data_IF_383255154920
#
_entry.id   IF_383255154920
#
_cell.length_a   1.000
_cell.length_b   1.000
_cell.length_c   1.000
_cell.angle_alpha   90.00
_cell.angle_beta   90.00
_cell.angle_gamma   90.00
#
_symmetry.space_group_name_H-M   'P 1'
#
loop_
_entity.id
_entity.type
_entity.pdbx_description
1 polymer ?
#
# COMPACT_ATOMS: atom_id res chain seq x y z
N UNK A 1 -12.95 -36.78 -82.49
CA UNK A 1 -12.28 -36.99 -81.51
C UNK A 1 -11.10 -36.41 -80.61
N UNK A 2 -10.88 -35.66 -79.85
CA UNK A 2 -9.96 -34.44 -79.73
C UNK A 2 -9.42 -34.94 -78.28
N UNK A 3 -8.40 -35.19 -77.67
CA UNK A 3 -7.91 -35.94 -76.34
C UNK A 3 -7.18 -34.82 -75.73
N UNK A 4 -8.11 -34.11 -74.62
CA UNK A 4 -7.19 -33.06 -73.84
C UNK A 4 -6.52 -33.56 -72.34
N UNK A 5 -4.89 -33.04 -72.85
CA UNK A 5 -4.35 -33.59 -72.01
C UNK A 5 -4.11 -32.70 -70.54
N UNK A 6 -4.22 -33.51 -69.03
CA UNK A 6 -4.73 -31.91 -67.84
C UNK A 6 -3.22 -32.15 -67.76
N UNK A 7 -2.52 -30.99 -67.49
CA UNK A 7 -1.42 -30.56 -66.82
C UNK A 7 -1.67 -30.74 -65.64
N UNK A 8 -1.04 -32.08 -64.74
CA UNK A 8 -1.41 -31.80 -62.95
C UNK A 8 0.21 -30.51 -62.80
N UNK A 9 -0.32 -29.33 -62.32
CA UNK A 9 0.54 -28.66 -61.37
C UNK A 9 0.82 -29.26 -60.17
N UNK A 10 2.09 -29.20 -59.33
CA UNK A 10 2.80 -29.44 -58.39
C UNK A 10 2.44 -28.44 -57.50
N UNK A 11 1.80 -27.89 -56.44
CA UNK A 11 1.51 -26.94 -55.92
C UNK A 11 2.82 -27.56 -54.58
N UNK A 12 4.18 -26.89 -54.34
CA UNK A 12 4.83 -27.24 -53.39
C UNK A 12 4.43 -26.08 -52.20
N UNK A 13 4.30 -26.88 -50.87
CA UNK A 13 3.89 -26.22 -49.65
C UNK A 13 5.18 -25.23 -49.13
N UNK A 14 4.89 -23.83 -49.07
CA UNK A 14 5.99 -23.30 -48.46
C UNK A 14 5.78 -23.19 -47.35
N UNK A 15 6.76 -23.79 -46.62
CA UNK A 15 6.87 -23.74 -44.89
C UNK A 15 7.27 -22.82 -44.76
N UNK A 16 6.33 -22.14 -43.97
CA UNK A 16 6.57 -20.82 -42.85
C UNK A 16 7.26 -21.16 -41.96
N UNK A 17 8.74 -20.74 -41.67
CA UNK A 17 10.04 -21.18 -40.69
C UNK A 17 8.74 -19.86 -39.67
N UNK A 18 7.84 -19.72 -38.56
CA UNK A 18 7.75 -18.98 -37.85
C UNK A 18 9.00 -18.98 -36.27
N UNK A 19 10.42 -18.04 -36.67
CA UNK A 19 11.08 -18.12 -35.83
C UNK A 19 10.67 -17.42 -34.44
N UNK A 20 10.41 -18.45 -33.39
CA UNK A 20 10.07 -17.74 -32.30
C UNK A 20 11.14 -16.50 -31.53
N UNK A 21 11.39 -15.13 -32.05
CA UNK A 21 11.87 -14.38 -31.84
C UNK A 21 11.41 -14.01 -29.99
N UNK A 22 12.45 -14.73 -29.57
CA UNK A 22 12.50 -14.38 -27.82
C UNK A 22 12.15 -13.15 -27.87
N UNK A 23 10.91 -12.53 -27.44
CA UNK A 23 10.87 -10.93 -26.55
C UNK A 23 11.88 -10.77 -25.45
N UNK A 24 13.34 -10.26 -25.83
CA UNK A 24 13.95 -9.87 -24.73
C UNK A 24 13.56 -9.26 -23.90
N UNK A 25 13.14 -9.68 -22.41
CA UNK A 25 12.70 -9.42 -21.29
C UNK A 25 12.84 -7.98 -21.35
N UNK A 26 12.16 -7.03 -21.44
CA UNK A 26 12.28 -5.87 -21.28
C UNK A 26 13.04 -5.65 -19.91
N UNK A 27 14.14 -4.66 -19.53
CA UNK A 27 14.40 -4.37 -18.18
C UNK A 27 13.60 -4.35 -16.81
N UNK A 28 13.31 -4.78 -16.03
CA UNK A 28 12.55 -4.57 -15.05
C UNK A 28 12.53 -3.66 -14.82
N UNK A 29 11.20 -2.61 -14.54
CA UNK A 29 11.13 -1.11 -14.40
C UNK A 29 11.80 -1.20 -12.74
N UNK A 30 12.72 -0.05 -12.34
CA UNK A 30 13.42 0.01 -11.21
C UNK A 30 12.23 0.24 -10.35
N UNK A 31 11.98 -0.41 -9.35
CA UNK A 31 11.22 0.45 -8.05
C UNK A 31 11.10 1.31 -7.46
N UNK A 32 10.25 1.83 -7.42
CA UNK A 32 10.04 3.20 -6.69
C UNK A 32 10.82 2.99 -5.25
N UNK A 33 11.72 4.55 -4.79
CA UNK A 33 12.20 4.52 -3.48
C UNK A 33 11.32 5.47 -2.74
N UNK A 34 11.00 4.83 -1.29
CA UNK A 34 9.94 5.56 -0.85
C UNK A 34 11.57 6.81 0.27
N UNK A 35 10.60 7.84 0.02
CA UNK A 35 11.15 9.07 1.31
C UNK A 35 10.86 9.68 2.31
N UNK A 36 11.00 8.90 3.74
CA UNK A 36 10.94 9.16 4.62
C UNK A 36 11.03 10.17 5.39
N UNK A 37 10.97 11.61 5.40
CA UNK A 37 11.63 12.89 5.90
C UNK A 37 11.88 12.88 7.23
N UNK A 38 12.35 13.15 8.34
CA UNK A 38 12.51 13.78 8.89
C UNK A 38 11.19 14.58 9.33
N UNK A 39 10.81 14.64 10.93
CA UNK A 39 9.36 15.58 11.02
C UNK A 39 9.85 16.79 10.84
N UNK A 40 8.81 17.97 11.00
CA UNK A 40 8.59 19.31 11.36
C UNK A 40 8.84 19.63 12.52
N UNK A 41 9.26 20.54 12.85
CA UNK A 41 8.58 21.24 14.32
C UNK A 41 8.05 22.33 14.80
N UNK A 42 7.26 22.27 15.09
CA UNK A 42 6.57 20.95 16.06
C UNK A 42 5.80 19.76 14.75
N UNK A 43 5.86 18.77 15.74
CA UNK A 43 5.42 17.21 15.25
C UNK A 43 4.39 17.20 14.48
N UNK A 44 3.43 16.43 13.60
CA UNK A 44 2.23 16.45 13.42
C UNK A 44 1.70 15.98 14.99
N UNK A 45 0.32 16.74 14.96
CA UNK A 45 -0.28 16.05 15.52
C UNK A 45 -1.03 15.34 15.20
N UNK A 46 -1.65 14.10 15.92
CA UNK A 46 -2.56 12.95 15.60
C UNK A 46 -4.21 13.02 16.21
N UNK A 47 -5.12 13.66 15.60
CA UNK A 47 -6.09 14.32 15.93
C UNK A 47 -7.09 14.09 14.45
N UNK A 48 -6.45 13.58 13.50
CA UNK A 48 -7.29 13.53 12.07
C UNK A 48 -7.49 14.34 11.15
N UNK A 49 -6.85 15.42 11.82
CA UNK A 49 -6.55 16.74 11.12
C UNK A 49 -5.55 17.16 9.97
N UNK A 50 -5.34 16.68 8.85
CA UNK A 50 -4.33 16.61 7.99
C UNK A 50 -3.50 17.90 7.69
N UNK A 51 -4.16 18.81 7.95
CA UNK A 51 -3.69 20.60 8.27
C UNK A 51 -1.65 20.61 8.43
N UNK A 52 -2.02 20.14 9.56
CA UNK A 52 -0.03 20.30 9.97
C UNK A 52 0.78 19.13 9.34
N UNK A 53 0.60 17.89 8.43
CA UNK A 53 1.14 17.94 7.53
C UNK A 53 1.64 18.49 6.46
N UNK A 54 1.00 19.56 6.18
CA UNK A 54 1.75 20.48 4.94
C UNK A 54 3.12 20.96 4.69
N UNK A 55 3.25 20.83 5.80
CA UNK A 55 5.46 20.57 5.41
C UNK A 55 6.25 19.43 6.01
N UNK A 56 5.37 18.37 5.70
CA UNK A 56 6.19 16.80 4.92
C UNK A 56 5.96 16.72 3.85
N UNK A 57 7.16 16.77 3.37
CA UNK A 57 7.16 16.64 1.34
C UNK A 57 7.27 15.31 1.30
N UNK A 58 7.09 15.33 -0.02
CA UNK A 58 6.82 13.98 -0.66
C UNK A 58 5.39 12.99 -0.05
N UNK A 59 4.61 13.93 -0.69
CA UNK A 59 3.18 12.72 -0.86
C UNK A 59 3.28 11.53 -1.95
N UNK A 60 2.92 10.41 -1.85
CA UNK A 60 2.74 9.38 -2.76
C UNK A 60 1.63 9.74 -3.03
N UNK A 61 0.93 9.09 -4.71
CA UNK A 61 -0.29 9.10 -4.62
C UNK A 61 -0.59 7.14 -4.84
N UNK A 62 -1.86 6.72 -4.83
CA UNK A 62 -2.27 5.69 -4.55
C UNK A 62 -3.55 5.70 -5.94
N UNK A 63 -3.62 5.83 -7.09
CA UNK A 63 -4.26 6.14 -8.03
C UNK A 63 -5.03 4.56 -8.44
N UNK A 64 -6.07 4.29 -9.67
CA UNK A 64 -6.63 3.71 -10.22
C UNK A 64 -5.37 2.82 -11.06
N UNK A 65 -4.15 3.20 -11.33
CA UNK A 65 -3.16 2.11 -11.84
C UNK A 65 -2.25 1.17 -10.75
N UNK A 66 -2.63 1.41 -9.31
CA UNK A 66 -2.14 0.84 -8.29
C UNK A 66 -3.14 -0.25 -7.70
N UNK A 67 -4.43 -0.13 -8.44
CA UNK A 67 -5.34 -1.23 -7.95
C UNK A 67 -4.60 -2.55 -8.29
N UNK A 68 -4.97 -3.56 -6.95
CA UNK A 68 -3.88 -5.07 -7.37
C UNK A 68 -5.21 -6.07 -7.13
N UNK A 69 -6.11 -5.81 -6.44
CA UNK A 69 -7.24 -7.06 -6.43
C UNK A 69 -8.09 -5.95 -6.35
N UNK A 70 -9.17 -6.91 -7.43
CA UNK A 70 -10.92 -6.44 -7.03
C UNK A 70 -10.62 -5.67 -8.38
N UNK A 71 -10.21 -5.37 -9.14
CA UNK A 71 -9.86 -4.84 -10.24
C UNK A 71 -11.58 -4.20 -11.21
N UNK A 72 -12.21 -5.98 -11.30
CA UNK A 72 -13.46 -5.11 -12.13
C UNK A 72 -14.48 -4.54 -10.96
N UNK A 73 -14.76 -4.49 -10.01
CA UNK A 73 -15.26 -3.81 -8.76
C UNK A 73 -15.18 -2.60 -8.76
N UNK A 74 -13.90 -2.04 -8.86
CA UNK A 74 -13.36 -0.70 -8.84
C UNK A 74 -13.68 0.51 -9.98
N UNK A 75 -14.41 0.96 -9.60
CA UNK A 75 -14.72 2.06 -10.60
C UNK A 75 -14.15 3.59 -10.22
N UNK A 76 -13.35 3.60 -10.33
CA UNK A 76 -12.05 4.57 -10.75
C UNK A 76 -11.49 5.52 -9.47
N UNK A 77 -11.06 6.69 -9.35
CA UNK A 77 -10.06 7.15 -8.68
C UNK A 77 -10.99 7.62 -7.25
N UNK A 78 -12.37 7.79 -7.67
CA UNK A 78 -13.47 8.53 -6.47
C UNK A 78 -14.26 7.03 -5.84
N UNK A 79 -13.86 5.76 -5.92
CA UNK A 79 -14.12 4.70 -5.68
C UNK A 79 -13.03 4.39 -4.43
N UNK A 80 -11.98 4.12 -5.23
CA UNK A 80 -10.34 3.91 -4.49
C UNK A 80 -9.39 4.88 -4.45
N UNK A 81 -8.59 5.88 -4.21
CA UNK A 81 -7.49 6.00 -4.29
C UNK A 81 -7.12 6.87 -3.19
N UNK A 82 -6.10 7.65 -3.18
CA UNK A 82 -5.22 8.30 -2.03
C UNK A 82 -3.90 8.75 -1.97
N UNK A 83 -4.00 9.54 -0.77
CA UNK A 83 -2.24 10.29 -0.34
C UNK A 83 -1.69 9.85 0.90
N UNK A 84 -0.51 9.08 0.14
CA UNK A 84 0.30 8.58 2.02
C UNK A 84 1.33 9.88 2.02
N UNK A 85 1.62 9.95 3.44
CA UNK A 85 2.97 10.68 3.83
C UNK A 85 2.78 10.10 4.85
N UNK A 86 4.76 9.73 5.17
CA UNK A 86 5.37 9.23 5.99
C UNK A 86 6.49 10.34 6.79
N UNK A 87 6.65 10.32 8.09
CA UNK A 87 7.84 10.99 8.15
C UNK A 87 8.32 10.34 9.54
N UNK A 88 9.73 11.18 10.40
CA UNK A 88 10.10 10.34 11.83
C UNK A 88 10.66 10.95 12.35
N UNK A 89 10.77 10.62 13.50
CA UNK A 89 12.02 11.04 14.40
C UNK A 89 12.57 9.80 15.16
N UNK A 90 13.64 10.08 16.24
CA UNK A 90 14.89 8.95 16.77
C UNK A 90 13.49 8.04 17.39
N UNK A 91 12.30 8.53 18.05
CA UNK A 91 11.40 7.17 18.70
C UNK A 91 10.10 6.80 17.49
N UNK A 92 9.63 7.07 16.81
CA UNK A 92 8.16 7.26 16.03
C UNK A 92 8.66 7.17 14.44
N UNK A 93 7.64 6.67 14.07
CA UNK A 93 7.27 6.32 12.62
C UNK A 93 5.73 7.31 12.58
N UNK A 94 6.22 8.33 11.84
CA UNK A 94 4.35 9.17 11.51
C UNK A 94 3.83 8.47 10.33
N UNK A 95 2.41 8.41 10.13
CA UNK A 95 2.21 7.93 9.02
C UNK A 95 0.71 9.23 8.63
N UNK A 96 0.35 9.48 7.78
CA UNK A 96 -0.62 9.77 7.20
C UNK A 96 -1.24 9.42 5.85
N UNK A 97 -2.45 9.18 6.04
CA UNK A 97 -2.85 8.42 4.72
C UNK A 97 -4.47 9.40 4.78
N UNK A 98 -4.59 10.16 3.08
CA UNK A 98 -5.70 11.11 2.57
C UNK A 98 -6.24 9.73 1.78
N UNK A 99 -7.94 9.35 2.43
CA UNK A 99 -8.03 8.30 1.29
C UNK A 99 -9.34 9.00 0.66
N UNK A 100 -9.72 8.63 -1.04
CA UNK A 100 -11.25 9.24 -1.52
C UNK A 100 -11.94 8.16 -1.47
N UNK A 101 -12.94 7.94 -1.16
CA UNK A 101 -13.89 6.95 -1.39
C UNK A 101 -15.02 6.91 -0.89
N UNK A 102 -16.36 6.71 -1.94
CA UNK A 102 -17.71 7.30 -1.80
C UNK A 102 -18.32 6.78 -1.04
N UNK A 103 -17.85 5.25 -0.39
CA UNK A 103 -18.89 4.37 0.31
C UNK A 103 -18.34 3.95 1.52
N UNK A 104 -17.93 4.50 2.46
CA UNK A 104 -17.25 4.36 3.65
C UNK A 104 -17.95 3.25 4.51
N UNK A 105 -17.42 1.91 4.33
CA UNK A 105 -17.96 0.98 5.57
C UNK A 105 -17.06 0.37 6.67
N UNK A 106 -17.47 0.67 7.79
CA UNK A 106 -16.24 0.22 9.19
C UNK A 106 -16.59 -1.05 9.57
N UNK A 107 -15.48 -1.67 10.00
CA UNK A 107 -15.53 -3.01 11.17
C UNK A 107 -14.47 -2.97 11.96
N UNK A 108 -14.84 -3.60 13.25
CA UNK A 108 -13.68 -3.62 14.20
C UNK A 108 -13.27 -5.05 14.25
N UNK A 109 -12.13 -5.53 15.11
CA UNK A 109 -11.53 -6.62 15.41
C UNK A 109 -11.14 -7.06 13.95
N UNK A 110 -11.14 -8.36 13.78
CA UNK A 110 -10.82 -9.13 12.57
C UNK A 110 -11.34 -9.26 11.18
N UNK A 111 -12.66 -8.57 11.46
CA UNK A 111 -13.44 -8.14 10.59
C UNK A 111 -12.89 -6.69 9.98
N UNK A 112 -12.19 -5.93 10.11
CA UNK A 112 -11.51 -5.00 9.50
C UNK A 112 -10.82 -5.27 8.14
N UNK A 113 -10.31 -6.23 7.95
CA UNK A 113 -9.84 -7.18 6.58
C UNK A 113 -10.95 -7.24 5.68
N UNK A 114 -11.86 -6.93 6.13
CA UNK A 114 -13.40 -6.91 4.58
C UNK A 114 -13.83 -5.62 5.08
N UNK A 115 -13.62 -4.36 5.46
CA UNK A 115 -13.87 -3.23 5.48
C UNK A 115 -13.33 -2.15 4.89
N UNK A 116 -13.44 -0.79 4.65
CA UNK A 116 -12.59 0.24 4.47
C UNK A 116 -11.12 0.52 5.54
N UNK A 117 -10.02 -0.05 4.99
CA UNK A 117 -8.90 0.33 5.79
C UNK A 117 -7.68 0.22 5.36
N UNK A 118 -6.77 0.65 5.71
CA UNK A 118 -5.49 1.44 5.65
C UNK A 118 -4.37 -0.12 5.82
N UNK A 119 -3.77 -1.09 5.13
CA UNK A 119 -2.71 -1.67 5.68
C UNK A 119 -1.10 -1.71 5.71
N UNK A 120 -0.44 -1.24 6.29
CA UNK A 120 0.58 -0.90 6.78
C UNK A 120 1.91 -2.18 6.89
N UNK A 121 2.26 -2.65 5.80
CA UNK A 121 3.20 -3.29 6.14
C UNK A 121 5.15 -2.80 6.16
N UNK A 122 5.41 -3.40 7.34
CA UNK A 122 6.71 -2.85 7.41
C UNK A 122 7.84 -3.80 7.74
N UNK A 123 9.09 -3.82 6.93
CA UNK A 123 10.13 -4.55 7.57
C UNK A 123 11.29 -3.70 8.22
N UNK A 124 11.81 -4.38 9.47
CA UNK A 124 12.61 -3.77 10.45
C UNK A 124 14.26 -3.75 9.29
N UNK A 125 14.19 -4.77 8.43
CA UNK A 125 15.30 -5.09 7.85
C UNK A 125 15.23 -5.25 6.24
N UNK A 126 15.19 -4.27 5.25
CA UNK A 126 15.20 -4.65 3.86
C UNK A 126 16.85 -4.58 3.37
N UNK A 127 16.98 -5.62 2.48
CA UNK A 127 17.91 -5.72 1.46
C UNK A 127 17.47 -5.74 0.44
N UNK A 128 18.17 -5.55 -0.52
CA UNK A 128 18.08 -5.23 -1.95
C UNK A 128 18.38 -6.20 -2.37
N UNK A 129 17.03 -6.59 -3.56
CA UNK A 129 17.58 -8.27 -4.59
C UNK A 129 17.24 -9.32 -3.04
N UNK A 130 16.70 -9.51 -2.32
CA UNK A 130 16.22 -10.16 -1.43
C UNK A 130 15.06 -10.91 -1.96
N UNK A 131 14.95 -12.29 -2.04
CA UNK A 131 13.67 -13.14 -2.51
C UNK A 131 13.76 -13.66 -1.44
N UNK A 132 12.21 -14.36 -1.50
CA UNK A 132 11.73 -15.81 -0.74
C UNK A 132 10.23 -14.72 0.27
N UNK A 133 10.22 -15.81 0.96
CA UNK A 133 9.22 -15.58 1.80
C UNK A 133 9.37 -14.27 2.83
N UNK A 134 8.22 -13.29 3.64
CA UNK A 134 8.74 -12.43 4.40
C UNK A 134 9.26 -12.85 5.50
N UNK A 135 10.04 -11.93 6.10
CA UNK A 135 10.91 -12.31 7.43
C UNK A 135 9.76 -12.32 8.69
N UNK A 136 9.74 -13.37 9.80
CA UNK A 136 9.42 -13.36 10.51
C UNK A 136 9.37 -11.76 11.78
N UNK A 137 10.41 -10.78 11.20
CA UNK A 137 10.24 -9.65 12.55
C UNK A 137 9.65 -8.77 11.05
N UNK A 138 8.64 -8.85 10.15
CA UNK A 138 8.07 -8.06 9.65
C UNK A 138 6.90 -7.42 10.38
N UNK A 139 6.35 -6.68 10.57
CA UNK A 139 4.85 -5.90 10.92
C UNK A 139 4.07 -5.63 10.18
N UNK A 140 2.41 -5.94 10.52
CA UNK A 140 1.58 -5.86 9.62
C UNK A 140 0.24 -5.46 10.39
N UNK A 141 0.27 -3.96 10.16
CA UNK A 141 -0.49 -3.39 10.89
C UNK A 141 -2.04 -2.88 10.15
N UNK A 142 -2.86 -2.90 10.79
CA UNK A 142 -4.41 -2.34 9.84
C UNK A 142 -5.05 -1.42 10.48
N UNK A 143 -5.63 -0.22 9.91
CA UNK A 143 -6.34 0.72 10.77
C UNK A 143 -7.51 1.11 9.91
N UNK A 144 -8.16 1.36 10.49
CA UNK A 144 -9.65 1.94 10.39
C UNK A 144 -9.86 3.47 10.92
N UNK A 145 -11.14 4.05 9.88
CA UNK A 145 -11.37 5.67 10.53
C UNK A 145 -12.19 5.25 11.53
N UNK A 146 -12.33 4.15 11.81
CA UNK A 146 -13.59 4.37 13.32
C UNK A 146 -14.45 2.98 13.05
N UNK A 147 -14.90 2.76 14.09
CA UNK A 147 -16.27 2.09 14.05
C UNK A 147 -17.81 2.92 14.23
N UNK A 148 -18.60 2.80 13.06
CA UNK A 148 -19.95 3.32 13.65
C UNK A 148 -20.35 2.04 14.39
N UNK A 149 -21.06 2.31 15.52
CA UNK A 149 -21.66 1.44 16.37
C UNK A 149 -23.34 1.70 16.17
N UNK A 150 -23.80 0.94 15.62
CA UNK A 150 -25.43 0.55 15.71
C UNK A 150 -26.53 1.52 16.03
N UNK A 151 -25.98 2.13 16.66
CA UNK A 151 -26.55 3.24 17.30
C UNK A 151 -27.72 3.93 16.72
N UNK A 152 -27.53 3.97 15.76
CA UNK A 152 -28.31 4.96 14.55
C UNK A 152 -27.83 6.45 14.46
N UNK A 153 -26.75 6.84 15.35
CA UNK A 153 -26.18 7.92 14.65
C UNK A 153 -24.54 7.93 14.20
N UNK A 154 -24.91 8.21 13.02
CA UNK A 154 -23.87 8.57 11.71
C UNK A 154 -22.48 9.30 12.36
N UNK A 155 -22.62 10.02 13.56
CA UNK A 155 -21.86 10.77 13.91
C UNK A 155 -21.29 10.39 15.64
N UNK A 156 -22.23 9.13 16.26
CA UNK A 156 -21.41 8.97 17.75
C UNK A 156 -20.46 7.45 17.68
N UNK A 157 -19.58 8.03 18.14
CA UNK A 157 -18.30 7.77 18.48
C UNK A 157 -17.46 6.68 17.80
N UNK A 158 -16.97 7.53 16.47
CA UNK A 158 -15.95 7.16 15.89
C UNK A 158 -14.67 7.11 16.17
N UNK A 159 -14.14 6.18 16.89
CA UNK A 159 -12.74 6.01 17.36
C UNK A 159 -12.09 5.22 16.45
N UNK A 160 -10.51 6.04 16.02
CA UNK A 160 -10.12 5.31 15.17
C UNK A 160 -9.49 4.03 16.04
N UNK A 161 -9.16 2.78 14.99
CA UNK A 161 -8.84 1.81 15.61
C UNK A 161 -7.62 0.79 14.92
N UNK A 162 -6.74 0.50 15.75
CA UNK A 162 -5.17 -0.33 14.69
C UNK A 162 -5.54 -1.90 15.50
N UNK A 163 -5.19 -2.73 14.40
CA UNK A 163 -4.68 -4.30 15.02
C UNK A 163 -3.83 -4.41 14.14
N UNK A 164 -2.80 -5.57 15.38
CA UNK A 164 -1.67 -6.00 14.32
C UNK A 164 -2.36 -7.30 13.41
N UNK A 165 -2.32 -7.15 12.41
CA UNK A 165 -2.26 -8.56 11.50
C UNK A 165 -1.11 -9.45 11.51
N UNK A 166 0.71 -9.31 12.06
CA UNK A 166 1.10 -10.09 11.98
C UNK A 166 2.36 -9.27 12.73
N UNK A 167 2.93 -9.93 13.71
CA UNK A 167 2.32 -10.95 14.07
C UNK A 167 1.34 -10.88 15.55
N UNK A 168 0.40 -11.92 14.99
CA UNK A 168 -1.09 -11.74 16.06
C UNK A 168 -0.97 -11.46 17.24
N UNK A 169 0.23 -11.68 18.14
CA UNK A 169 0.57 -11.48 19.50
C UNK A 169 1.45 -9.99 19.89
N UNK A 170 1.67 -9.33 18.68
CA UNK A 170 2.25 -7.59 18.87
C UNK A 170 1.18 -6.66 19.90
N UNK A 171 2.10 -6.29 20.79
CA UNK A 171 1.67 -5.18 21.71
C UNK A 171 1.93 -3.97 20.39
N UNK A 172 0.82 -3.91 20.31
CA UNK A 172 0.31 -2.51 19.69
C UNK A 172 -0.39 -0.87 20.40
N UNK A 173 -0.53 -1.15 22.14
CA UNK A 173 -0.84 0.05 22.36
C UNK A 173 -0.60 0.87 23.06
N UNK A 174 0.82 0.83 22.27
CA UNK A 174 1.71 2.56 22.40
C UNK A 174 1.19 2.91 21.08
N UNK A 175 0.64 2.48 20.25
CA UNK A 175 0.50 3.34 18.65
C UNK A 175 -1.08 4.10 19.02
N UNK A 176 -0.71 5.62 18.90
CA UNK A 176 -1.47 6.74 18.53
C UNK A 176 -1.96 6.99 17.18
N UNK A 177 -3.87 6.68 17.28
CA UNK A 177 -4.31 6.70 15.59
C UNK A 177 -5.27 7.99 16.16
N UNK A 178 -5.49 8.63 15.10
CA UNK A 178 -6.43 9.63 14.87
C UNK A 178 -7.07 9.54 13.39
N UNK A 179 -8.10 9.70 13.55
CA UNK A 179 -9.06 9.74 11.69
C UNK A 179 -10.04 10.68 12.14
N UNK A 180 -10.61 11.55 10.69
CA UNK A 180 -12.04 12.25 9.96
C UNK A 180 -12.59 11.20 9.42
N UNK A 181 -13.63 11.43 9.00
CA UNK A 181 -14.48 11.21 7.88
C UNK A 181 -15.57 12.57 7.63
N UNK A 182 -15.33 12.22 6.08
CA UNK A 182 -16.05 13.47 5.63
C UNK A 182 -17.20 12.56 4.20
N UNK A 183 -17.83 13.35 3.47
CA UNK A 183 -18.14 13.10 2.12
C UNK A 183 -17.76 12.35 1.52
N UNK A 184 -15.76 12.32 1.25
CA UNK A 184 -15.37 12.03 -0.04
C UNK A 184 -14.54 11.22 0.21
N UNK A 185 -14.47 10.60 1.85
CA UNK A 185 -13.44 9.55 2.07
C UNK A 185 -13.28 9.96 3.69
N UNK A 186 -11.96 9.46 3.80
CA UNK A 186 -11.70 9.48 5.79
C UNK A 186 -9.68 9.75 5.51
N UNK A 187 -9.68 9.85 6.75
CA UNK A 187 -8.15 10.20 7.01
C UNK A 187 -7.50 9.27 7.99
N UNK A 188 -6.44 9.10 8.21
CA UNK A 188 -5.79 8.02 9.13
C UNK A 188 -4.77 8.67 9.38
N UNK A 189 -4.52 8.96 10.41
CA UNK A 189 -3.10 9.43 11.21
C UNK A 189 -2.35 8.19 12.05
N UNK A 190 -1.31 8.32 12.08
CA UNK A 190 -0.98 7.25 13.47
C UNK A 190 0.59 7.41 13.50
N UNK A 191 0.85 7.78 14.59
CA UNK A 191 2.41 7.47 15.28
C UNK A 191 2.33 6.56 15.82
N UNK A 192 3.78 5.75 15.46
CA UNK A 192 3.89 4.50 15.74
C UNK A 192 4.94 3.84 16.07
N UNK A 193 5.48 3.38 17.15
CA UNK A 193 7.20 3.89 18.03
C UNK A 193 8.16 2.56 16.99
N UNK A 194 9.18 2.89 16.87
CA UNK A 194 9.99 1.78 16.56
C UNK A 194 9.86 0.88 16.79
N UNK A 195 10.02 0.82 18.15
CA UNK A 195 10.03 -0.70 19.20
C UNK A 195 8.73 -1.39 18.81
N UNK A 196 7.25 -0.83 18.37
CA UNK A 196 6.47 -1.96 18.07
C UNK A 196 6.59 -2.48 16.53
N UNK A 197 7.07 -1.81 15.60
CA UNK A 197 7.57 -1.87 14.20
C UNK A 197 9.47 -2.88 14.07
N UNK A 198 9.82 -3.52 15.27
CA UNK A 198 10.76 -3.75 15.62
C UNK A 198 11.79 -3.71 15.29
N UNK A 199 11.81 -2.04 15.33
CA UNK A 199 13.36 -2.02 15.25
C UNK A 199 14.36 -1.68 16.39
N UNK A 200 15.08 -1.90 16.03
CA UNK A 200 16.47 -1.80 17.53
C UNK A 200 17.69 -0.61 17.50
N UNK A 201 17.60 -0.08 18.36
CA UNK A 201 18.99 1.03 18.53
C UNK A 201 18.40 2.15 18.19
N UNK A 202 19.13 3.42 17.47
CA UNK A 202 18.84 4.97 17.37
C UNK A 202 18.35 4.70 15.70
N UNK A 203 17.32 5.65 15.65
CA UNK A 203 16.62 5.66 14.43
C UNK A 203 17.25 7.01 13.83
N UNK A 204 17.93 7.42 12.93
CA UNK A 204 18.58 8.64 11.98
C UNK A 204 18.06 8.72 10.94
N UNK A 205 17.92 9.78 10.02
CA UNK A 205 18.53 9.66 8.73
C UNK A 205 19.63 8.72 8.35
N UNK A 206 19.60 8.46 7.04
CA UNK A 206 20.28 7.71 6.32
C UNK A 206 20.09 5.61 6.46
N UNK A 207 19.01 5.77 7.64
CA UNK A 207 18.69 4.78 7.75
C UNK A 207 17.64 3.81 6.87
N UNK A 208 17.24 2.39 6.40
CA UNK A 208 16.97 2.09 5.57
C UNK A 208 15.71 1.09 5.73
N UNK A 209 15.14 0.86 5.75
CA UNK A 209 13.72 -0.11 5.93
C UNK A 209 12.93 -0.36 4.89
N UNK A 210 11.43 -1.72 4.92
CA UNK A 210 11.06 -2.22 3.82
C UNK A 210 9.86 -1.17 4.22
N UNK A 211 8.90 -0.97 3.31
CA UNK A 211 7.33 -0.44 3.30
C UNK A 211 6.62 -0.80 2.42
N UNK A 212 5.16 -1.30 2.76
CA UNK A 212 4.27 -0.75 1.69
C UNK A 212 3.07 -0.41 2.42
N UNK A 213 2.22 0.51 1.77
CA UNK A 213 0.89 0.71 2.05
C UNK A 213 -0.26 0.22 1.05
N UNK A 214 -1.34 -0.33 1.52
CA UNK A 214 -2.58 -0.52 1.13
C UNK A 214 -3.53 0.14 1.19
N UNK A 215 -4.77 0.19 0.34
CA UNK A 215 -5.92 0.74 0.83
C UNK A 215 -6.82 0.00 0.69
N UNK A 216 -8.26 -0.46 1.04
CA UNK A 216 -9.22 -1.25 0.51
C UNK A 216 -10.75 -0.71 0.83
N UNK A 217 -11.10 -1.39 0.09
CA UNK A 217 -12.05 -0.84 -0.60
C UNK A 217 -13.24 -1.60 -0.07
N UNK A 218 -14.51 -0.76 0.39
CA UNK A 218 -16.05 -1.88 0.87
C UNK A 218 -17.16 -1.17 0.77
N UNK A 219 -18.11 -1.00 -0.62
CA UNK A 219 -18.99 -0.45 -0.63
C UNK A 219 -20.12 -1.21 0.43
N UNK A 220 -19.73 -2.54 0.77
CA UNK A 220 -20.94 -3.16 1.59
C UNK A 220 -20.62 -4.00 2.32
N UNK A 221 -21.04 -4.14 3.74
CA UNK A 221 -20.88 -4.60 5.29
C UNK A 221 -19.62 -6.03 5.14
N UNK A 222 -18.57 -6.24 5.70
CA UNK A 222 -18.02 -7.71 5.73
C UNK A 222 -17.58 -7.92 3.92
N UNK A 223 -17.62 -7.24 2.86
CA UNK A 223 -17.23 -7.03 1.44
C UNK A 223 -16.17 -6.79 0.98
N UNK A 224 -14.58 -6.98 1.02
CA UNK A 224 -13.44 -6.20 0.56
C UNK A 224 -14.22 -6.21 -1.23
N UNK A 225 -14.19 -5.47 -1.31
CA UNK A 225 -14.58 -4.84 -2.83
C UNK A 225 -13.07 -4.84 -4.17
N UNK A 226 -12.41 -4.26 -3.50
CA UNK A 226 -10.54 -3.72 -3.74
C UNK A 226 -9.84 -3.28 -3.03
N UNK A 227 -8.19 -3.21 -3.94
CA UNK A 227 -7.20 -3.43 -3.20
C UNK A 227 -6.82 -2.23 -3.90
N UNK A 228 -5.56 -1.49 -3.56
CA UNK A 228 -4.37 -0.72 -3.99
C UNK A 228 -3.33 -1.01 -2.86
N UNK A 229 -2.01 -0.86 -3.69
CA UNK A 229 -0.55 -0.84 -3.47
C UNK A 229 0.67 -0.20 -3.33
N UNK A 230 1.26 0.22 -3.20
CA UNK A 230 2.32 1.01 -3.43
C UNK A 230 3.33 0.13 -4.33
N UNK A 231 3.79 -0.82 -4.02
CA UNK A 231 4.16 -1.92 -4.60
C UNK A 231 3.36 -2.27 -5.67
N UNK A 232 2.50 -2.32 -5.99
CA UNK A 232 1.49 -3.18 -7.40
C UNK A 232 1.27 -4.80 -7.01
N UNK A 233 1.59 -5.16 -5.69
CA UNK A 233 1.22 -6.48 -5.57
C UNK A 233 0.28 -6.99 -4.16
N UNK A 234 -0.48 -7.54 -5.05
CA UNK A 234 -1.72 -8.54 -3.88
C UNK A 234 -0.83 -8.89 -2.55
N UNK A 235 -1.29 -8.12 -1.38
CA UNK A 235 -0.67 -8.24 0.01
C UNK A 235 -0.26 -10.00 0.17
N UNK A 236 -1.62 -10.38 0.47
CA UNK A 236 -1.86 -12.09 1.01
C UNK A 236 -1.14 -13.10 0.19
N UNK A 237 -0.74 -12.46 -1.68
CA UNK A 237 -0.20 -13.41 -2.36
C UNK A 237 1.06 -13.05 -2.27
N UNK A 238 1.43 -11.57 -2.07
CA UNK A 238 3.09 -11.32 -2.28
C UNK A 238 3.47 -10.41 -1.27
N UNK A 239 3.46 -10.62 -0.04
CA UNK A 239 4.11 -10.54 1.11
C UNK A 239 5.72 -11.25 1.12
N UNK A 240 6.31 -10.69 0.29
CA UNK A 240 7.68 -11.53 -0.38
C UNK A 240 8.81 -10.40 -0.11
N UNK A 241 10.00 -10.91 0.18
CA UNK A 241 10.73 -9.66 0.39
C UNK A 241 11.26 -8.97 -1.37
N UNK A 242 11.24 -9.72 -1.93
CA UNK A 242 11.04 -8.58 -3.30
C UNK A 242 10.02 -8.03 -3.44
N UNK A 243 8.60 -8.10 -3.14
CA UNK A 243 7.63 -7.06 -2.95
C UNK A 243 7.53 -5.71 -1.90
N UNK A 244 8.41 -5.97 -1.53
CA UNK A 244 8.41 -4.46 -0.39
C UNK A 244 9.26 -3.69 -1.11
N UNK A 245 8.60 -2.26 -0.46
CA UNK A 245 9.56 -0.97 -1.50
C UNK A 245 10.73 -0.77 -0.43
N UNK A 246 11.32 -0.31 -1.09
CA UNK A 246 12.55 0.78 0.20
C UNK A 246 12.34 2.10 0.42
N UNK A 247 12.25 1.93 1.67
CA UNK A 247 11.96 3.65 2.41
C UNK A 247 13.51 3.63 3.02
N UNK A 248 13.93 4.67 2.71
CA UNK A 248 14.93 5.62 2.76
C UNK A 248 14.65 6.62 4.11
N UNK A 249 15.05 6.82 5.16
CA UNK A 249 15.06 8.00 5.76
C UNK A 249 15.82 9.33 5.68
N UNK A 250 15.33 10.63 5.29
CA UNK A 250 16.36 11.49 4.93
C UNK A 250 16.13 12.61 6.48
N UNK A 251 16.89 14.02 6.03
CA UNK A 251 16.92 14.89 7.03
C UNK A 251 15.42 15.72 6.14
N UNK A 252 15.16 16.75 7.31
CA UNK A 252 13.87 17.45 6.72
C UNK A 252 14.11 18.24 5.30
N UNK A 253 14.67 17.71 4.80
CA UNK A 253 14.79 18.32 3.55
C UNK A 253 14.16 17.01 2.07
N UNK A 254 13.76 16.41 2.92
CA UNK A 254 13.59 15.11 2.08
C UNK A 254 14.60 14.13 0.88
N UNK A 255 15.90 14.62 1.05
CA UNK A 255 17.04 14.53 -0.22
C UNK A 255 17.69 13.65 0.72
N UNK A 256 18.02 12.62 0.21
CA UNK A 256 19.05 11.00 -0.14
C UNK A 256 19.82 12.12 0.10
N UNK A 257 20.97 11.70 0.82
CA UNK A 257 22.70 12.36 1.02
C UNK A 257 23.34 11.09 0.78
N UNK A 258 24.39 11.82 -0.94
CA UNK A 258 25.23 10.81 -1.44
C UNK A 258 26.05 10.51 -0.32
#
# INVERSE_FOLDING_TARGET
MKISKIFLGSVIPAVLLVTSGNAADAPAKAKPVIICPQKPDPPPVIDGDPDDWELVPAAITLDNSHVVWGRAQHKGDNDLSGTVRLSFDNNYLYLLVEVVDEAIKTASDKSIFLSDHVELDFAPVYKDNAHGPRQSDWRILAFTPGTVESSGDPLADMEADVIAAYPNDLDYSDIDVGSSISEDGYVIEARIPWKTLGVKGNVTAGKVFGVDVHLSDSDKDFVQEAMTSLNNTVPWKGRRQENILKMVLTGTDGKIKK
#
